data_IF_197148995271
#
_entry.id   IF_197148995271
#
_cell.length_a   1.000
_cell.length_b   1.000
_cell.length_c   1.000
_cell.angle_alpha   90.00
_cell.angle_beta   90.00
_cell.angle_gamma   90.00
#
_symmetry.space_group_name_H-M   'P 1'
#
loop_
_entity.id
_entity.type
_entity.pdbx_description
1 polymer ?
#
# COMPACT_ATOMS: atom_id res chain seq x y z
N UNK A 1 6.36 14.80 -28.87
CA UNK A 1 6.95 13.26 -28.73
C UNK A 1 5.60 12.37 -28.52
N UNK A 2 5.43 11.85 -29.66
CA UNK A 2 4.01 10.61 -30.23
C UNK A 2 4.00 9.34 -29.36
N UNK A 3 2.92 9.01 -28.98
CA UNK A 3 2.64 7.95 -28.37
C UNK A 3 1.84 7.41 -28.03
N UNK A 4 1.47 6.41 -28.94
CA UNK A 4 0.15 5.35 -28.65
C UNK A 4 -0.61 5.31 -30.22
N UNK A 5 0.00 4.46 -30.83
CA UNK A 5 -0.72 4.09 -31.86
C UNK A 5 -1.96 2.89 -31.32
N UNK A 6 -3.34 3.17 -31.95
CA UNK A 6 -4.19 2.46 -31.68
C UNK A 6 -4.40 1.53 -32.94
N UNK A 7 -3.80 0.21 -32.44
CA UNK A 7 -3.27 -1.00 -33.58
C UNK A 7 -4.51 -1.88 -33.31
N UNK A 8 -5.75 -1.67 -32.13
CA UNK A 8 -6.98 -3.07 -31.85
C UNK A 8 -7.45 -3.67 -33.09
N UNK A 9 -7.76 -2.89 -34.30
CA UNK A 9 -8.19 -3.08 -35.55
C UNK A 9 -7.28 -4.19 -36.74
N UNK A 10 -6.01 -4.10 -36.56
CA UNK A 10 -4.75 -4.35 -37.32
C UNK A 10 -4.58 -5.77 -37.14
N UNK A 11 -4.44 -5.79 -35.61
CA UNK A 11 -3.90 -7.16 -34.81
C UNK A 11 -5.15 -8.49 -34.81
N UNK A 12 -6.58 -7.87 -34.66
CA UNK A 12 -7.79 -8.92 -34.89
C UNK A 12 -7.76 -9.46 -36.44
N UNK A 13 -7.23 -8.96 -37.10
CA UNK A 13 -7.25 -8.90 -38.77
C UNK A 13 -6.25 -10.08 -39.10
N UNK A 14 -5.34 -9.96 -38.44
CA UNK A 14 -3.80 -10.43 -38.31
C UNK A 14 -4.52 -12.34 -37.68
N UNK A 15 -5.34 -12.01 -36.67
CA UNK A 15 -5.67 -13.54 -35.81
C UNK A 15 -6.61 -14.11 -36.67
N UNK A 16 -7.52 -13.35 -37.41
CA UNK A 16 -8.29 -14.28 -38.02
C UNK A 16 -8.17 -14.79 -39.49
N UNK A 17 -6.81 -13.90 -40.13
CA UNK A 17 -6.62 -14.99 -41.53
C UNK A 17 -5.84 -16.12 -40.62
N UNK A 18 -4.98 -15.94 -40.10
CA UNK A 18 -4.16 -17.16 -39.26
C UNK A 18 -4.97 -18.45 -39.04
N UNK A 19 -6.02 -17.85 -38.13
CA UNK A 19 -7.11 -18.84 -37.68
C UNK A 19 -7.78 -19.65 -39.23
N UNK A 20 -8.11 -18.68 -39.92
CA UNK A 20 -8.68 -18.95 -41.54
C UNK A 20 -7.50 -20.42 -42.28
N UNK A 21 -6.57 -19.71 -42.18
CA UNK A 21 -5.74 -20.64 -42.55
C UNK A 21 -5.00 -22.36 -41.96
N UNK A 22 -5.40 -22.66 -41.03
CA UNK A 22 -5.51 -23.02 -39.71
C UNK A 22 -6.89 -23.82 -39.95
N UNK A 23 -8.37 -23.24 -40.12
CA UNK A 23 -9.43 -23.74 -39.95
C UNK A 23 -9.22 -25.11 -41.70
N UNK A 24 -8.77 -24.55 -42.99
CA UNK A 24 -9.00 -24.95 -43.74
C UNK A 24 -7.97 -26.22 -43.72
N UNK A 25 -6.78 -26.90 -43.16
CA UNK A 25 -6.34 -27.65 -42.81
C UNK A 25 -6.49 -28.85 -41.45
N UNK A 26 -7.85 -27.92 -41.37
CA UNK A 26 -8.68 -29.08 -39.83
C UNK A 26 -9.15 -30.19 -40.10
N UNK A 27 -9.25 -31.17 -39.41
CA UNK A 27 -9.99 -32.34 -40.09
C UNK A 27 -11.66 -32.21 -39.67
N UNK A 28 -12.51 -32.54 -40.33
CA UNK A 28 -14.24 -32.34 -40.31
C UNK A 28 -14.65 -32.55 -38.95
N UNK A 29 -14.44 -32.98 -37.64
CA UNK A 29 -14.89 -33.19 -36.72
C UNK A 29 -14.45 -31.67 -35.72
N UNK A 30 -12.68 -31.32 -35.92
CA UNK A 30 -12.19 -30.00 -35.31
C UNK A 30 -12.71 -28.63 -35.19
N UNK A 31 -12.94 -29.12 -37.44
CA UNK A 31 -13.79 -27.78 -38.09
C UNK A 31 -15.69 -27.64 -37.43
N UNK A 32 -16.13 -28.46 -36.98
CA UNK A 32 -17.32 -28.35 -36.65
C UNK A 32 -17.53 -27.70 -35.38
N UNK A 33 -16.12 -28.53 -34.15
CA UNK A 33 -16.40 -27.89 -32.94
C UNK A 33 -15.40 -26.25 -33.03
N UNK A 34 -14.55 -26.14 -33.93
CA UNK A 34 -14.58 -24.78 -34.10
C UNK A 34 -15.28 -23.60 -34.65
N UNK A 35 -16.35 -23.88 -35.22
CA UNK A 35 -17.43 -23.22 -35.52
C UNK A 35 -18.71 -22.95 -34.80
N UNK A 36 -18.78 -23.76 -33.28
CA UNK A 36 -19.49 -23.98 -32.55
C UNK A 36 -18.89 -23.01 -31.39
N UNK A 37 -17.52 -23.07 -31.22
CA UNK A 37 -16.36 -22.26 -30.65
C UNK A 37 -17.04 -20.66 -31.09
N UNK A 38 -16.80 -20.27 -32.15
CA UNK A 38 -17.01 -18.96 -32.79
C UNK A 38 -18.24 -18.53 -32.51
N UNK A 39 -19.39 -19.39 -33.09
CA UNK A 39 -20.81 -19.24 -32.79
C UNK A 39 -21.13 -18.44 -31.34
N UNK A 40 -20.38 -19.42 -30.60
CA UNK A 40 -20.84 -18.91 -29.28
C UNK A 40 -20.05 -17.81 -28.46
N UNK A 41 -18.72 -17.41 -29.21
CA UNK A 41 -18.43 -16.31 -29.11
C UNK A 41 -19.00 -15.00 -29.38
N UNK A 42 -19.57 -15.09 -30.70
CA UNK A 42 -20.40 -13.85 -31.43
C UNK A 42 -21.94 -13.54 -30.19
N UNK A 43 -22.41 -15.18 -29.83
CA UNK A 43 -23.74 -14.93 -29.52
C UNK A 43 -23.56 -15.22 -27.91
N UNK A 44 -22.69 -15.10 -27.55
CA UNK A 44 -22.02 -14.54 -26.00
C UNK A 44 -22.68 -13.07 -25.73
N UNK A 45 -23.86 -12.84 -24.75
CA UNK A 45 -23.86 -11.66 -24.62
C UNK A 45 -22.40 -11.17 -23.68
N UNK A 46 -22.02 -10.49 -23.87
CA UNK A 46 -20.90 -9.44 -22.76
C UNK A 46 -21.40 -9.10 -21.55
N UNK A 47 -20.47 -10.20 -21.04
CA UNK A 47 -20.89 -10.25 -19.61
C UNK A 47 -21.23 -8.48 -19.16
N UNK A 48 -21.91 -7.68 -19.04
CA UNK A 48 -21.76 -6.31 -18.35
C UNK A 48 -21.18 -6.83 -17.13
N UNK A 49 -19.80 -7.14 -16.76
CA UNK A 49 -19.01 -7.20 -15.64
C UNK A 49 -18.83 -5.76 -15.37
N UNK A 50 -20.33 -4.95 -14.83
CA UNK A 50 -20.13 -3.87 -13.87
C UNK A 50 -18.42 -4.36 -12.93
N UNK A 51 -17.61 -3.46 -13.04
CA UNK A 51 -16.32 -3.74 -12.25
C UNK A 51 -17.15 -4.12 -10.68
N UNK A 52 -16.21 -5.38 -10.00
CA UNK A 52 -16.99 -5.89 -8.68
C UNK A 52 -17.08 -4.46 -7.53
N UNK A 53 -17.90 -4.20 -7.25
CA UNK A 53 -18.63 -3.01 -6.62
C UNK A 53 -16.66 -3.52 -5.35
N UNK A 54 -16.18 -2.91 -5.28
CA UNK A 54 -15.26 -3.11 -4.29
C UNK A 54 -15.85 -2.76 -3.21
N UNK A 55 -16.01 -3.88 -2.35
CA UNK A 55 -16.62 -3.64 -0.35
C UNK A 55 -15.03 -3.96 0.20
N UNK A 56 -15.27 -2.61 0.72
CA UNK A 56 -13.96 -2.62 1.74
C UNK A 56 -13.67 -3.50 2.59
N UNK A 57 -12.71 -4.06 2.95
CA UNK A 57 -12.52 -5.58 3.49
C UNK A 57 -12.79 -5.35 4.70
N UNK A 58 -13.57 -6.17 5.78
CA UNK A 58 -13.87 -5.93 7.68
C UNK A 58 -12.90 -5.31 7.93
N UNK A 59 -12.77 -4.33 7.66
CA UNK A 59 -11.77 -3.36 8.57
C UNK A 59 -12.22 -2.18 9.78
N UNK A 60 -11.35 -1.70 9.95
CA UNK A 60 -11.76 0.01 10.89
C UNK A 60 -12.67 0.80 9.92
N UNK A 61 -13.59 1.16 10.93
CA UNK A 61 -14.81 1.71 10.15
C UNK A 61 -14.17 3.10 9.75
N UNK A 62 -14.72 3.79 8.43
CA UNK A 62 -14.46 5.08 7.84
C UNK A 62 -14.65 5.94 9.49
N UNK A 63 -13.86 7.05 8.94
CA UNK A 63 -13.41 8.44 9.77
C UNK A 63 -13.03 7.79 11.40
N UNK A 64 -12.66 6.85 11.87
CA UNK A 64 -11.98 6.63 13.06
C UNK A 64 -10.73 6.96 13.46
N UNK A 65 -10.40 7.66 14.23
CA UNK A 65 -8.96 8.40 14.29
C UNK A 65 -8.27 7.73 15.50
N UNK A 66 -7.02 7.75 15.52
CA UNK A 66 -6.41 6.86 17.24
C UNK A 66 -6.47 7.79 17.75
N UNK A 67 -6.42 6.97 19.02
CA UNK A 67 -7.19 7.87 20.49
C UNK A 67 -5.17 8.01 20.82
N UNK A 68 -4.93 9.30 21.14
CA UNK A 68 -3.46 9.30 22.04
C UNK A 68 -3.81 9.61 24.02
N UNK A 69 -3.18 8.44 23.95
CA UNK A 69 -2.96 8.16 25.37
C UNK A 69 -3.70 7.51 26.08
N UNK A 70 -5.49 6.69 26.13
CA UNK A 70 -5.81 6.19 26.60
C UNK A 70 -6.69 5.02 25.87
N UNK A 71 -5.84 4.27 25.09
CA UNK A 71 -6.09 3.17 24.83
C UNK A 71 -6.02 1.62 26.27
N UNK A 72 -7.16 0.82 26.66
CA UNK A 72 -6.71 -0.09 27.37
C UNK A 72 -5.80 -1.01 26.97
N UNK A 73 -5.36 -1.17 25.76
CA UNK A 73 -4.38 -1.99 25.38
C UNK A 73 -2.84 -1.76 25.06
N UNK A 74 -2.50 -0.27 25.35
CA UNK A 74 -1.33 -0.18 26.04
C UNK A 74 -0.25 -0.50 26.61
N UNK A 75 0.67 -1.44 26.21
CA UNK A 75 1.66 -1.99 27.10
C UNK A 75 1.88 -1.05 28.40
N UNK A 76 1.91 -1.79 29.88
CA UNK A 76 2.57 -0.96 30.78
C UNK A 76 4.51 -0.02 30.04
N UNK A 77 4.80 0.81 30.06
CA UNK A 77 6.28 1.21 30.28
C UNK A 77 7.01 -0.05 30.78
N UNK A 78 8.34 -0.34 30.42
CA UNK A 78 8.86 -0.69 31.32
C UNK A 78 10.02 0.53 32.62
N UNK A 79 10.72 -0.43 33.43
CA UNK A 79 11.08 0.07 34.47
C UNK A 79 12.59 1.33 33.77
N UNK A 80 13.10 0.50 33.25
CA UNK A 80 13.79 1.17 31.90
C UNK A 80 13.72 2.61 31.04
N UNK A 81 12.29 2.16 30.31
CA UNK A 81 11.98 3.23 29.70
C UNK A 81 11.11 4.84 30.64
N UNK A 82 10.62 4.29 31.81
CA UNK A 82 10.12 5.01 32.72
C UNK A 82 11.62 6.15 33.13
N UNK A 83 12.67 5.59 33.63
CA UNK A 83 13.78 5.87 33.97
C UNK A 83 14.52 6.84 33.19
N UNK A 84 14.72 6.45 31.77
CA UNK A 84 15.09 7.66 30.57
C UNK A 84 14.07 8.61 30.46
N UNK A 85 12.85 8.86 30.41
CA UNK A 85 12.09 9.53 30.48
C UNK A 85 11.95 10.59 31.55
N UNK A 86 12.31 10.21 32.80
CA UNK A 86 12.38 10.77 34.23
C UNK A 86 13.15 11.41 34.63
N UNK A 87 14.85 10.90 34.09
CA UNK A 87 15.66 11.57 34.80
C UNK A 87 15.64 13.33 34.45
N UNK A 88 15.88 13.72 35.46
CA UNK A 88 15.47 15.43 35.53
C UNK A 88 17.25 15.65 35.79
N UNK A 89 17.90 16.76 35.21
CA UNK A 89 18.78 17.34 35.95
C UNK A 89 19.11 17.69 37.20
N UNK A 90 20.10 17.28 37.76
CA UNK A 90 20.27 17.49 39.33
C UNK A 90 20.40 19.67 39.65
N UNK A 91 20.56 19.85 38.46
CA UNK A 91 21.35 21.25 38.70
C UNK A 91 20.08 22.42 38.28
N UNK A 92 19.53 21.84 37.19
CA UNK A 92 18.31 22.58 36.26
C UNK A 92 17.34 21.61 36.31
N UNK A 93 17.08 20.64 36.78
CA UNK A 93 15.72 20.10 37.11
C UNK A 93 15.12 19.62 35.54
N UNK A 94 15.53 20.41 34.26
CA UNK A 94 15.03 19.74 33.10
C UNK A 94 15.43 18.30 32.59
N UNK A 95 14.65 17.78 31.57
CA UNK A 95 15.16 16.38 31.02
C UNK A 95 15.43 16.58 30.00
N UNK A 96 16.29 15.12 29.57
CA UNK A 96 17.29 15.71 28.07
C UNK A 96 18.92 15.96 28.33
N UNK A 97 19.11 15.75 29.03
CA UNK A 97 20.66 16.13 30.04
C UNK A 97 20.95 16.06 31.29
N UNK A 98 21.86 15.40 31.79
CA UNK A 98 22.42 15.47 33.11
C UNK A 98 23.70 16.09 33.22
N UNK A 99 23.82 16.17 34.70
CA UNK A 99 24.75 17.21 35.55
C UNK A 99 25.92 17.78 34.46
N UNK A 100 26.60 16.94 34.33
CA UNK A 100 27.74 17.08 33.28
C UNK A 100 27.53 17.74 31.79
N UNK A 101 26.15 17.37 31.55
CA UNK A 101 26.50 18.54 30.04
C UNK A 101 25.10 19.63 29.95
N UNK A 102 25.11 20.12 31.38
CA UNK A 102 24.06 21.15 32.09
C UNK A 102 24.67 22.46 31.59
N UNK A 103 24.20 23.65 30.98
CA UNK A 103 24.84 24.31 30.39
C UNK A 103 24.21 25.42 31.74
N UNK A 104 23.16 25.08 32.29
CA UNK A 104 23.54 26.22 33.42
C UNK A 104 24.32 25.32 34.30
N UNK A 105 25.06 24.83 34.56
CA UNK A 105 26.07 24.15 35.85
C UNK A 105 26.89 24.96 35.08
N UNK A 106 27.24 24.76 33.42
CA UNK A 106 28.24 25.57 32.99
C UNK A 106 28.43 26.95 33.26
N UNK A 107 27.40 27.69 33.11
CA UNK A 107 27.50 29.06 33.16
C UNK A 107 27.46 29.78 34.65
N UNK A 108 26.77 29.07 35.22
CA UNK A 108 27.57 29.06 36.91
C UNK A 108 28.87 29.12 37.35
N UNK A 109 29.96 27.94 36.81
CA UNK A 109 30.82 27.90 37.39
C UNK A 109 32.12 28.64 36.22
N UNK A 110 31.13 29.41 35.07
CA UNK A 110 32.10 30.42 34.21
C UNK A 110 32.00 31.87 34.89
N UNK A 111 30.78 31.85 36.10
CA UNK A 111 30.76 33.33 36.56
C UNK A 111 31.20 32.87 38.34
N UNK A 112 32.09 31.77 38.49
CA UNK A 112 32.52 31.77 39.52
C UNK A 112 31.95 31.82 40.73
N UNK A 113 30.25 31.09 40.45
CA UNK A 113 29.72 30.87 41.44
C UNK A 113 29.36 29.49 41.86
N UNK A 114 30.30 28.56 41.60
CA UNK A 114 30.28 27.07 42.12
C UNK A 114 31.45 26.68 41.64
N UNK A 115 32.34 26.39 42.45
CA UNK A 115 33.71 25.42 42.18
C UNK A 115 33.54 23.74 41.94
#
# INVERSE_FOLDING_TARGET
>A
MDGGVNTNGSDIESLLKKFHDKYKCMPLGQREDSQKQIAQLINAEIPLTLEPTIQPHKGRPSGSKKRKGDSSTTRDPSAFEIVEKARKCSVCHHIGHNRSTCQRLKSLVDRGVLT
#
